data_IF_935669697482
#
_entry.id   IF_935669697482
#
_cell.length_a   1.000
_cell.length_b   1.000
_cell.length_c   1.000
_cell.angle_alpha   90.00
_cell.angle_beta   90.00
_cell.angle_gamma   90.00
#
_symmetry.space_group_name_H-M   'P 1'
#
loop_
_entity.id
_entity.type
_entity.pdbx_description
1 polymer ?
#
# COMPACT_ATOMS: atom_id res chain seq x y z
N UNK A 1 -44.21 -28.42 -20.41
CA UNK A 1 -44.34 -29.71 -19.20
C UNK A 1 -43.87 -29.27 -18.19
N UNK A 2 -44.39 -29.51 -17.09
CA UNK A 2 -44.02 -28.57 -15.59
C UNK A 2 -42.77 -29.88 -15.35
N UNK A 3 -41.27 -29.06 -14.44
CA UNK A 3 -41.16 -29.35 -13.34
C UNK A 3 -40.47 -28.43 -12.38
N UNK A 4 -41.72 -27.92 -10.90
CA UNK A 4 -41.02 -26.61 -10.31
C UNK A 4 -40.84 -28.37 -8.84
N UNK A 5 -39.75 -27.69 -8.26
CA UNK A 5 -39.59 -28.72 -6.90
C UNK A 5 -38.42 -27.33 -6.42
N UNK A 6 -38.20 -26.43 -5.40
CA UNK A 6 -38.82 -26.40 -4.47
C UNK A 6 -38.14 -27.09 -2.86
N UNK A 7 -36.65 -26.48 -2.33
CA UNK A 7 -36.72 -27.09 -1.31
C UNK A 7 -36.99 -26.06 0.08
N UNK A 8 -37.66 -25.28 0.73
CA UNK A 8 -37.89 -24.85 1.98
C UNK A 8 -37.05 -25.92 3.01
N UNK A 9 -36.30 -25.55 4.30
CA UNK A 9 -35.74 -26.15 5.19
C UNK A 9 -35.42 -25.28 6.28
N UNK A 10 -36.89 -25.91 7.33
CA UNK A 10 -37.17 -24.96 8.32
C UNK A 10 -36.04 -24.72 9.33
N UNK A 11 -36.14 -23.96 10.09
CA UNK A 11 -34.89 -23.68 11.48
C UNK A 11 -36.13 -24.30 12.43
N UNK A 12 -35.55 -25.14 13.44
CA UNK A 12 -36.46 -24.97 15.16
C UNK A 12 -35.60 -24.09 15.79
N UNK A 13 -36.39 -22.98 16.16
CA UNK A 13 -36.34 -22.87 17.60
C UNK A 13 -36.09 -23.17 18.80
N UNK A 14 -35.22 -23.14 19.90
CA UNK A 14 -35.74 -23.58 21.87
C UNK A 14 -34.87 -22.27 22.41
N UNK A 15 -35.63 -21.86 22.64
CA UNK A 15 -35.41 -21.38 24.75
C UNK A 15 -34.70 -22.49 25.06
N UNK A 16 -33.90 -21.59 25.72
CA UNK A 16 -33.66 -21.90 27.54
C UNK A 16 -32.47 -21.35 28.27
N UNK A 17 -32.80 -20.10 29.13
CA UNK A 17 -33.01 -20.03 30.33
C UNK A 17 -31.58 -20.52 31.25
N UNK A 18 -31.01 -19.20 31.91
CA UNK A 18 -30.84 -19.58 33.06
C UNK A 18 -29.90 -19.62 33.33
N UNK A 19 -28.25 -18.87 33.82
CA UNK A 19 -27.29 -18.94 34.85
C UNK A 19 -26.11 -18.25 34.87
N UNK A 20 -26.33 -17.87 36.21
CA UNK A 20 -25.39 -16.91 36.84
C UNK A 20 -23.85 -18.03 37.51
N UNK A 21 -22.93 -18.34 37.59
CA UNK A 21 -21.76 -17.67 38.11
C UNK A 21 -20.33 -17.71 38.31
N UNK A 22 -19.49 -17.19 38.83
CA UNK A 22 -18.22 -17.07 39.05
C UNK A 22 -17.21 -16.81 38.30
N UNK A 23 -16.51 -15.61 38.32
CA UNK A 23 -15.24 -15.39 37.87
C UNK A 23 -14.40 -16.00 39.16
N UNK A 24 -13.79 -17.17 38.79
CA UNK A 24 -12.62 -17.52 39.05
C UNK A 24 -11.14 -17.32 38.24
N UNK A 25 -10.41 -16.10 39.29
CA UNK A 25 -9.30 -15.93 38.67
C UNK A 25 -8.41 -17.12 38.97
N UNK A 26 -7.61 -17.66 38.23
CA UNK A 26 -6.40 -18.55 38.16
C UNK A 26 -5.02 -18.33 38.20
N UNK A 27 -4.80 -17.78 39.08
CA UNK A 27 -3.45 -17.34 39.43
C UNK A 27 -2.61 -18.35 38.96
N UNK A 28 -1.57 -19.04 37.70
CA UNK A 28 -0.81 -19.87 37.77
C UNK A 28 0.88 -19.11 37.73
N UNK A 29 2.20 -19.74 38.63
CA UNK A 29 2.91 -19.11 39.05
C UNK A 29 4.22 -20.36 38.12
N UNK A 30 4.37 -19.64 37.14
CA UNK A 30 5.59 -19.94 36.47
C UNK A 30 6.36 -18.84 35.98
N UNK A 31 7.79 -18.79 36.52
CA UNK A 31 8.84 -19.74 36.43
C UNK A 31 10.14 -19.44 35.71
N UNK A 32 11.22 -19.69 36.57
CA UNK A 32 12.46 -18.10 35.78
C UNK A 32 13.42 -18.62 34.63
N UNK A 33 13.83 -17.90 34.54
CA UNK A 33 15.25 -18.04 33.52
C UNK A 33 15.41 -18.03 32.10
N UNK A 34 15.40 -17.56 31.24
CA UNK A 34 16.84 -17.74 30.34
C UNK A 34 16.94 -17.08 29.29
N UNK A 35 17.64 -15.63 30.07
CA UNK A 35 18.49 -14.33 28.99
C UNK A 35 19.66 -15.03 27.96
N UNK A 36 19.49 -15.48 26.41
CA UNK A 36 20.40 -15.33 25.78
C UNK A 36 20.74 -13.95 25.06
N UNK A 37 21.49 -13.44 26.10
CA UNK A 37 22.83 -12.62 25.31
C UNK A 37 23.83 -13.04 24.19
N UNK A 38 23.60 -12.52 23.29
CA UNK A 38 25.24 -12.30 22.47
C UNK A 38 25.48 -11.66 22.18
N UNK A 39 26.59 -11.59 22.85
CA UNK A 39 27.59 -10.44 22.90
C UNK A 39 28.37 -10.37 21.24
N UNK A 40 28.47 -8.93 20.85
CA UNK A 40 29.97 -8.87 19.88
C UNK A 40 30.25 -7.76 20.33
N UNK A 41 31.84 -7.73 20.81
CA UNK A 41 33.09 -7.21 21.78
C UNK A 41 33.65 -6.43 20.64
N UNK A 42 33.52 -5.26 20.86
CA UNK A 42 34.53 -3.83 20.46
C UNK A 42 34.26 -3.10 21.28
N UNK A 43 35.22 -2.42 21.81
CA UNK A 43 36.82 -2.12 21.77
C UNK A 43 37.79 -1.43 22.70
N UNK A 44 38.55 -1.82 23.49
CA UNK A 44 38.89 -0.61 24.69
C UNK A 44 39.60 0.83 24.10
N UNK A 45 39.56 1.45 24.77
CA UNK A 45 40.68 3.02 24.69
C UNK A 45 39.59 3.92 25.31
N UNK A 46 39.90 3.68 26.83
CA UNK A 46 39.68 4.86 27.89
C UNK A 46 40.91 6.02 27.93
N UNK A 47 40.66 7.53 28.36
CA UNK A 47 41.98 8.10 28.64
C UNK A 47 40.93 9.36 29.07
N UNK A 48 41.00 9.79 30.69
CA UNK A 48 40.52 10.41 31.19
C UNK A 48 42.01 11.59 31.42
N UNK A 49 41.90 12.99 31.73
CA UNK A 49 42.50 13.73 31.89
C UNK A 49 41.48 15.68 31.43
N UNK A 50 41.50 15.64 32.60
CA UNK A 50 41.14 17.34 32.91
C UNK A 50 42.64 18.06 32.67
N UNK A 51 41.99 19.54 32.16
CA UNK A 51 42.49 21.00 32.46
C UNK A 51 41.65 21.92 32.13
N UNK A 52 41.33 22.72 33.09
CA UNK A 52 40.65 23.56 33.18
C UNK A 52 41.50 24.93 31.92
N UNK A 53 41.16 26.02 31.40
CA UNK A 53 41.51 27.34 31.40
C UNK A 53 40.80 28.30 30.98
N UNK A 54 40.51 28.92 31.62
CA UNK A 54 39.68 29.96 31.04
C UNK A 54 40.41 30.87 29.41
N UNK A 55 39.35 31.68 29.03
CA UNK A 55 39.56 31.99 27.23
C UNK A 55 38.20 32.77 27.43
N UNK A 56 38.59 34.14 27.07
CA UNK A 56 37.84 35.02 27.29
C UNK A 56 37.48 36.00 25.91
N UNK A 57 36.31 36.24 25.38
CA UNK A 57 36.48 37.63 24.31
C UNK A 57 35.80 37.29 22.87
N UNK A 58 34.71 37.55 22.25
CA UNK A 58 35.12 37.58 20.85
C UNK A 58 33.45 38.00 20.37
N UNK A 59 32.38 38.89 20.71
CA UNK A 59 32.04 39.50 19.69
C UNK A 59 31.78 39.95 18.67
N UNK A 60 30.96 39.02 17.79
CA UNK A 60 30.71 39.68 16.53
C UNK A 60 29.55 39.32 15.76
N UNK A 61 28.57 40.40 15.53
CA UNK A 61 27.62 40.42 15.21
C UNK A 61 26.87 39.73 14.19
N UNK A 62 25.78 39.07 14.43
CA UNK A 62 25.05 38.50 13.30
C UNK A 62 23.64 39.67 12.88
N UNK A 63 23.92 40.60 11.46
CA UNK A 63 23.08 41.60 11.65
C UNK A 63 21.78 40.71 10.55
N UNK A 64 20.23 41.01 11.25
CA UNK A 64 19.36 41.60 10.30
C UNK A 64 18.72 40.43 9.09
N UNK A 65 17.77 39.90 9.12
CA UNK A 65 17.20 39.33 7.74
C UNK A 65 15.60 38.35 8.03
N UNK A 66 14.70 38.90 9.23
CA UNK A 66 13.42 38.38 9.34
C UNK A 66 12.61 39.15 8.21
N UNK A 67 12.82 38.29 7.03
CA UNK A 67 12.00 38.46 5.66
C UNK A 67 10.44 37.15 5.67
N UNK A 68 9.43 37.93 6.68
CA UNK A 68 8.19 36.95 6.52
C UNK A 68 7.76 37.24 4.86
N UNK A 69 8.20 36.80 3.72
CA UNK A 69 7.32 36.63 2.62
C UNK A 69 6.49 35.09 2.75
N UNK A 70 5.30 35.46 3.08
CA UNK A 70 4.59 34.80 3.03
C UNK A 70 3.41 34.88 1.00
N UNK A 71 4.62 33.61 0.73
CA UNK A 71 4.61 33.49 -0.76
C UNK A 71 2.76 33.10 -0.89
N UNK A 72 2.00 33.68 -0.54
CA UNK A 72 0.92 33.01 -1.06
C UNK A 72 0.92 32.98 -2.51
N UNK A 73 1.36 31.69 -2.94
CA UNK A 73 1.63 31.39 -4.45
C UNK A 73 0.03 31.04 -4.81
N UNK A 74 -0.14 31.68 -6.28
CA UNK A 74 -1.22 31.99 -6.73
C UNK A 74 -1.28 30.52 -7.45
N UNK A 75 -1.10 29.43 -6.98
CA UNK A 75 -1.10 27.84 -7.74
C UNK A 75 -1.93 28.76 -9.21
N UNK A 76 -0.96 28.27 -10.13
CA UNK A 76 -0.91 28.60 -11.59
C UNK A 76 -2.22 27.58 -11.69
N UNK A 77 -3.28 27.87 -12.38
CA UNK A 77 -5.07 26.99 -12.31
C UNK A 77 -4.69 26.25 -13.45
N UNK A 78 -4.33 25.17 -13.13
CA UNK A 78 -3.55 23.96 -13.73
C UNK A 78 -5.62 24.11 -14.94
N UNK A 79 -5.76 24.14 -15.87
CA UNK A 79 -7.14 23.96 -16.29
C UNK A 79 -7.11 21.90 -16.67
N UNK A 80 -8.34 21.52 -15.96
CA UNK A 80 -8.48 20.20 -16.06
C UNK A 80 -8.90 20.17 -17.62
N UNK A 81 -8.51 20.60 -18.36
CA UNK A 81 -8.75 20.27 -19.85
C UNK A 81 -8.87 18.76 -20.34
N UNK A 82 -10.21 17.98 -20.39
CA UNK A 82 -10.39 16.93 -21.06
C UNK A 82 -10.74 16.14 -19.51
N UNK A 83 -10.98 16.44 -18.41
CA UNK A 83 -11.72 15.86 -17.83
C UNK A 83 -13.27 15.72 -18.11
N UNK A 84 -13.92 14.44 -17.41
CA UNK A 84 -15.16 14.05 -17.59
C UNK A 84 -16.10 15.47 -16.85
N UNK A 85 -17.04 15.57 -16.96
CA UNK A 85 -17.63 16.54 -16.70
C UNK A 85 -18.80 15.77 -16.23
N UNK A 86 -18.70 14.85 -15.87
CA UNK A 86 -19.72 14.06 -15.04
C UNK A 86 -19.23 13.18 -14.27
N UNK A 87 -19.71 12.74 -13.23
CA UNK A 87 -19.29 11.75 -12.31
C UNK A 87 -18.14 12.30 -10.88
N UNK A 88 -17.73 11.40 -10.40
CA UNK A 88 -16.81 11.80 -9.16
C UNK A 88 -15.19 11.23 -9.44
N UNK A 89 -14.52 12.14 -9.25
CA UNK A 89 -12.45 11.73 -9.08
C UNK A 89 -12.22 12.13 -7.76
N UNK A 90 -11.84 10.93 -7.47
CA UNK A 90 -10.96 10.63 -6.13
C UNK A 90 -9.63 10.82 -6.10
N UNK A 91 -8.77 11.49 -5.46
CA UNK A 91 -7.46 10.90 -5.16
C UNK A 91 -7.35 10.40 -3.99
N UNK A 92 -6.30 9.30 -3.52
CA UNK A 92 -6.24 8.84 -2.45
C UNK A 92 -4.94 10.15 -2.18
N UNK A 93 -5.61 10.54 -0.46
CA UNK A 93 -4.60 11.52 0.34
C UNK A 93 -3.79 10.98 1.08
N UNK A 94 -3.99 9.65 1.36
CA UNK A 94 -3.07 8.83 2.47
C UNK A 94 -3.34 7.65 1.80
N UNK A 95 -2.34 6.91 2.25
CA UNK A 95 -1.88 5.63 1.88
C UNK A 95 -1.38 4.95 3.32
N UNK A 96 -1.76 3.78 3.29
CA UNK A 96 -1.15 2.63 4.82
C UNK A 96 -0.62 1.40 4.45
N UNK A 97 0.64 1.40 4.30
CA UNK A 97 1.30 0.14 3.75
C UNK A 97 1.42 -1.25 4.87
N UNK A 98 0.54 -0.88 5.71
CA UNK A 98 0.68 -1.45 7.06
C UNK A 98 1.07 -1.87 8.02
N UNK A 99 1.87 -0.76 8.54
CA UNK A 99 2.86 -0.32 9.53
C UNK A 99 2.48 0.05 10.81
N UNK A 100 1.38 1.02 11.02
CA UNK A 100 1.21 1.90 12.09
C UNK A 100 0.86 1.31 13.44
N UNK A 101 1.40 -0.25 13.00
CA UNK A 101 1.40 -0.98 14.26
C UNK A 101 1.62 -2.29 13.98
N UNK A 102 2.02 -3.26 14.61
CA UNK A 102 3.05 -4.45 14.22
C UNK A 102 1.65 -5.54 13.47
N UNK A 103 0.46 -5.16 14.08
CA UNK A 103 -0.82 -6.25 13.16
C UNK A 103 -1.57 -5.43 12.07
N UNK A 104 -1.22 -3.86 12.14
CA UNK A 104 -1.74 -3.26 11.29
C UNK A 104 -1.90 -4.37 9.92
N UNK A 105 -0.85 -4.15 9.37
CA UNK A 105 -1.13 -5.49 7.68
C UNK A 105 -2.29 -6.36 7.65
N UNK A 106 -2.42 -6.45 8.94
CA UNK A 106 -3.52 -7.57 8.90
C UNK A 106 -5.12 -7.26 8.14
N UNK A 107 -5.28 -6.16 8.65
CA UNK A 107 -6.51 -5.23 8.29
C UNK A 107 -6.37 -5.01 6.53
N UNK A 108 -5.31 -4.82 5.77
CA UNK A 108 -5.27 -4.24 4.72
C UNK A 108 -5.45 -5.55 3.52
N UNK A 109 -5.93 -5.51 2.57
CA UNK A 109 -5.41 -6.69 1.40
C UNK A 109 -6.74 -7.02 1.32
N UNK A 110 -6.67 -8.29 0.66
CA UNK A 110 -8.18 -9.61 0.20
C UNK A 110 -7.69 -10.58 0.51
N UNK A 111 -8.43 -11.62 0.92
CA UNK A 111 -8.03 -13.27 0.24
C UNK A 111 -7.98 -12.96 -1.31
N UNK A 112 -7.21 -13.51 -1.77
CA UNK A 112 -6.52 -13.62 -3.12
C UNK A 112 -6.58 -14.83 -3.49
N UNK A 113 -6.38 -15.99 -2.73
CA UNK A 113 -5.54 -17.64 -2.29
C UNK A 113 -6.90 -18.67 -2.22
N UNK A 114 -8.03 -17.89 -1.84
CA UNK A 114 -9.25 -18.35 -0.91
C UNK A 114 -9.20 -19.19 -0.25
N UNK A 115 -7.91 -19.26 0.72
CA UNK A 115 -7.14 -20.60 1.81
C UNK A 115 -7.28 -19.06 3.15
N UNK A 116 -7.85 -19.87 3.97
CA UNK A 116 -7.53 -18.92 5.50
C UNK A 116 -6.84 -20.07 6.57
N UNK A 117 -5.41 -19.21 7.03
CA UNK A 117 -4.68 -20.02 7.84
C UNK A 117 -4.06 -19.01 8.78
N UNK A 118 -3.93 -19.54 9.74
CA UNK A 118 -2.82 -19.39 11.13
C UNK A 118 -1.92 -20.09 10.80
N UNK A 119 -0.48 -20.04 10.34
CA UNK A 119 0.03 -20.91 10.14
C UNK A 119 0.39 -21.91 9.15
N UNK A 120 1.47 -23.12 8.92
CA UNK A 120 1.28 -23.98 7.54
C UNK A 120 0.77 -24.27 7.33
N UNK A 121 -0.31 -23.57 5.87
CA UNK A 121 -1.11 -24.34 5.31
C UNK A 121 -0.64 -25.08 4.32
N UNK A 122 -1.01 -26.81 4.56
CA UNK A 122 -0.97 -27.77 3.68
C UNK A 122 -1.39 -27.50 2.30
N UNK A 123 -1.95 -26.54 2.12
CA UNK A 123 -2.82 -26.42 0.29
C UNK A 123 -1.52 -25.09 -0.05
N UNK A 124 -1.20 -24.10 0.34
CA UNK A 124 -0.18 -23.48 -0.18
C UNK A 124 0.82 -23.88 -0.91
N UNK A 125 1.26 -23.29 -1.89
CA UNK A 125 2.56 -22.87 -2.80
C UNK A 125 4.02 -23.55 -1.66
N UNK A 126 5.13 -23.69 -2.07
CA UNK A 126 6.19 -24.13 -1.57
C UNK A 126 6.82 -22.92 -1.12
N UNK A 127 7.02 -22.68 -0.31
CA UNK A 127 8.12 -21.33 0.30
C UNK A 127 8.87 -20.88 -0.98
N UNK A 128 9.52 -19.99 -0.93
CA UNK A 128 10.90 -19.69 -1.52
C UNK A 128 12.07 -19.80 -0.47
N UNK A 129 13.57 -19.80 -1.06
CA UNK A 129 14.42 -20.29 0.03
C UNK A 129 14.51 -21.02 1.08
N UNK A 130 13.61 -21.94 1.45
CA UNK A 130 13.15 -22.73 2.44
C UNK A 130 12.61 -21.90 3.82
N UNK A 131 11.90 -21.10 3.59
CA UNK A 131 11.60 -19.68 4.17
C UNK A 131 10.53 -20.94 4.86
N UNK A 132 10.30 -20.71 6.36
CA UNK A 132 9.31 -21.15 7.04
C UNK A 132 7.82 -21.22 6.75
N UNK A 133 7.15 -21.55 6.17
CA UNK A 133 5.67 -21.85 5.38
C UNK A 133 4.69 -21.05 6.39
N UNK A 134 5.17 -20.85 8.15
CA UNK A 134 4.31 -20.71 8.86
C UNK A 134 4.70 -19.13 9.37
N UNK A 135 5.59 -18.81 8.94
CA UNK A 135 6.05 -17.31 8.44
C UNK A 135 5.50 -16.40 7.11
N UNK A 136 5.37 -17.50 6.07
CA UNK A 136 5.56 -16.69 4.91
C UNK A 136 3.68 -16.55 4.59
N UNK A 137 2.72 -17.74 5.05
CA UNK A 137 1.25 -18.11 5.02
C UNK A 137 0.96 -17.46 6.37
N UNK A 138 1.54 -17.14 6.93
CA UNK A 138 0.55 -15.76 8.13
C UNK A 138 -0.77 -15.33 7.60
N UNK A 139 -2.05 -15.43 7.77
CA UNK A 139 -2.58 -14.37 6.87
C UNK A 139 -3.29 -13.41 8.08
N UNK A 140 -3.85 -12.46 7.68
CA UNK A 140 -4.48 -11.50 8.30
C UNK A 140 -6.14 -11.81 8.63
N UNK A 141 -6.48 -10.81 8.78
CA UNK A 141 -7.99 -10.93 9.66
C UNK A 141 -8.91 -11.50 8.36
N UNK A 142 -9.65 -12.87 8.71
CA UNK A 142 -10.79 -13.41 7.60
C UNK A 142 -9.53 -14.08 6.26
N UNK A 143 -8.25 -14.38 6.55
CA UNK A 143 -7.22 -14.85 5.18
C UNK A 143 -6.99 -14.10 4.28
N UNK A 144 -7.02 -12.48 5.05
CA UNK A 144 -6.09 -11.70 4.63
C UNK A 144 -4.94 -12.23 3.98
N UNK A 145 -4.43 -11.61 2.69
CA UNK A 145 -2.99 -11.71 2.27
C UNK A 145 -2.35 -10.85 2.07
N UNK A 146 -1.61 -10.41 2.60
CA UNK A 146 -0.72 -9.19 2.68
C UNK A 146 0.72 -9.07 3.38
N UNK A 147 1.45 -10.37 2.69
CA UNK A 147 3.10 -10.56 2.56
C UNK A 147 4.17 -9.25 2.84
N UNK A 148 3.83 -8.45 1.45
CA UNK A 148 4.11 -6.58 1.22
C UNK A 148 4.34 -6.38 3.35
N UNK A 149 2.90 -5.85 3.57
CA UNK A 149 3.05 -5.08 4.52
C UNK A 149 3.70 -5.82 5.66
N UNK A 150 3.72 -7.27 5.77
CA UNK A 150 3.89 -8.55 6.83
C UNK A 150 5.56 -8.88 6.92
N UNK A 151 6.05 -8.74 5.69
CA UNK A 151 7.39 -9.55 5.25
C UNK A 151 8.46 -8.28 4.80
N UNK A 152 7.98 -8.10 3.65
CA UNK A 152 8.32 -7.15 2.74
C UNK A 152 8.41 -5.67 3.50
N UNK A 153 8.13 -5.06 4.32
CA UNK A 153 8.18 -3.47 4.70
C UNK A 153 9.06 -3.72 6.09
N UNK A 154 9.31 -4.41 6.60
CA UNK A 154 10.25 -5.20 7.56
C UNK A 154 11.79 -4.89 6.95
N UNK A 155 11.82 -5.33 5.75
CA UNK A 155 13.32 -5.59 4.97
C UNK A 155 13.75 -4.12 4.16
N UNK A 156 12.20 -3.50 3.88
CA UNK A 156 12.37 -2.21 3.44
C UNK A 156 12.66 -1.52 4.47
N UNK A 157 11.85 -1.36 5.90
CA UNK A 157 12.75 -0.12 7.09
C UNK A 157 14.39 -0.95 7.03
N UNK A 158 15.25 -1.22 6.71
CA UNK A 158 16.41 -1.71 6.63
C UNK A 158 17.25 -0.73 5.68
N UNK A 159 16.33 0.20 5.28
CA UNK A 159 17.07 1.19 4.20
C UNK A 159 16.43 2.45 4.17
N UNK A 160 15.12 2.59 4.66
CA UNK A 160 14.36 3.68 4.39
C UNK A 160 13.39 3.50 6.02
N UNK A 161 14.20 4.59 7.07
CA UNK A 161 13.34 5.05 8.08
C UNK A 161 11.87 4.32 8.60
N UNK A 162 10.71 5.05 7.58
CA UNK A 162 9.40 5.09 7.61
C UNK A 162 9.25 6.13 6.48
N UNK A 163 8.86 4.59 5.69
CA UNK A 163 8.12 3.97 4.55
C UNK A 163 6.93 4.48 4.12
N UNK A 164 6.09 4.84 5.01
CA UNK A 164 4.20 5.05 5.24
C UNK A 164 4.67 6.86 5.18
N UNK A 165 5.65 7.65 5.84
CA UNK A 165 5.60 8.86 5.84
C UNK A 165 6.10 9.33 4.94
N UNK A 166 7.26 8.89 4.25
CA UNK A 166 7.41 9.71 3.18
C UNK A 166 6.81 8.92 2.28
N UNK A 167 6.17 8.26 1.71
CA UNK A 167 4.76 8.11 0.67
C UNK A 167 3.75 9.20 1.08
N UNK A 168 3.30 9.54 1.99
CA UNK A 168 2.33 10.10 2.58
C UNK A 168 2.58 12.00 2.44
N UNK A 169 4.02 11.91 2.99
CA UNK A 169 4.12 13.24 2.50
C UNK A 169 4.72 13.92 0.97
N UNK A 170 4.98 12.59 0.28
CA UNK A 170 5.19 12.82 -1.42
C UNK A 170 3.61 13.01 -1.27
N UNK A 171 2.54 12.67 -0.98
CA UNK A 171 0.87 12.68 -1.69
C UNK A 171 0.49 14.20 -1.17
N UNK A 172 1.22 14.64 -0.49
CA UNK A 172 0.83 15.79 0.36
C UNK A 172 1.47 17.13 -0.89
N UNK A 173 2.63 16.43 -0.75
CA UNK A 173 3.63 17.61 -1.85
C UNK A 173 2.99 17.84 -3.37
N UNK A 174 1.99 16.58 -3.43
CA UNK A 174 1.59 16.50 -5.06
C UNK A 174 2.33 15.56 -6.10
N UNK A 175 2.63 14.59 -5.33
CA UNK A 175 3.37 13.33 -5.66
C UNK A 175 2.76 12.41 -6.64
N UNK A 176 2.73 10.97 -6.80
CA UNK A 176 2.10 9.93 -7.46
C UNK A 176 1.05 9.91 -6.27
N UNK A 177 0.03 9.22 -7.02
CA UNK A 177 -1.10 8.67 -6.04
C UNK A 177 -2.21 8.01 -7.11
N UNK A 178 -3.06 6.88 -5.95
CA UNK A 178 -4.56 6.66 -6.58
C UNK A 178 -5.20 7.37 -6.92
N UNK A 179 -5.48 7.43 -7.93
CA UNK A 179 -7.03 8.17 -8.52
C UNK A 179 -8.08 7.35 -9.12
N UNK A 180 -9.45 7.70 -8.74
CA UNK A 180 -10.57 6.80 -8.79
C UNK A 180 -11.45 7.27 -9.43
N UNK A 181 -12.18 7.41 -10.56
CA UNK A 181 -13.14 7.40 -11.38
C UNK A 181 -14.17 7.08 -10.99
N UNK A 182 -15.71 7.54 -10.75
CA UNK A 182 -16.22 6.74 -10.40
C UNK A 182 -17.81 7.50 -11.32
N UNK A 183 -18.12 7.22 -12.36
CA UNK A 183 -18.88 7.28 -13.84
C UNK A 183 -20.46 6.92 -12.87
N UNK A 184 -21.13 8.44 -13.20
CA UNK A 184 -22.46 7.64 -12.86
C UNK A 184 -22.96 7.84 -11.12
N UNK A 185 -22.41 7.83 -10.12
CA UNK A 185 -22.17 7.97 -8.66
C UNK A 185 -23.70 8.69 -8.54
N UNK A 186 -24.91 8.34 -8.09
CA UNK A 186 -25.97 8.90 -7.43
C UNK A 186 -25.81 9.33 -6.03
N UNK A 187 -27.12 9.70 -5.25
CA UNK A 187 -27.31 9.52 -4.45
C UNK A 187 -27.88 8.56 -3.46
N UNK A 188 -28.24 7.58 -4.03
CA UNK A 188 -29.59 6.47 -3.92
C UNK A 188 -28.35 5.38 -2.75
N UNK A 189 -28.68 4.53 -1.37
CA UNK A 189 -27.52 4.08 -1.10
C UNK A 189 -26.87 3.03 -1.57
N UNK A 190 -28.10 2.35 -2.46
CA UNK A 190 -27.84 0.98 -3.47
C UNK A 190 -27.42 1.75 -4.81
N UNK A 191 -26.56 0.91 -5.63
CA UNK A 191 -26.30 1.49 -7.27
C UNK A 191 -25.70 0.18 -7.26
N UNK A 192 -25.99 0.08 -8.73
CA UNK A 192 -25.70 -1.32 -9.03
C UNK A 192 -24.99 -0.31 -10.76
N UNK A 193 -23.95 -0.82 -11.68
CA UNK A 193 -23.25 -0.57 -12.86
C UNK A 193 -22.71 0.51 -12.44
N UNK A 194 -21.91 0.83 -11.79
CA UNK A 194 -21.29 2.20 -11.36
C UNK A 194 -19.60 1.53 -12.29
N UNK A 195 -19.32 2.40 -13.28
CA UNK A 195 -18.64 2.22 -14.27
C UNK A 195 -17.62 3.16 -13.18
N UNK A 196 -16.16 2.01 -12.77
CA UNK A 196 -15.23 2.99 -12.31
C UNK A 196 -13.84 2.56 -13.41
N UNK A 197 -13.06 3.25 -13.60
CA UNK A 197 -11.24 3.81 -13.80
C UNK A 197 -10.66 4.07 -13.08
N UNK A 198 -9.51 3.51 -12.97
CA UNK A 198 -8.63 3.35 -12.06
C UNK A 198 -7.21 3.72 -12.73
N UNK A 199 -6.62 5.09 -12.47
CA UNK A 199 -5.43 5.55 -13.05
C UNK A 199 -4.23 5.74 -11.48
N UNK A 200 -3.19 5.87 -12.09
CA UNK A 200 -2.03 5.89 -11.91
C UNK A 200 -1.63 7.38 -11.58
N UNK A 201 -2.02 8.62 -10.44
CA UNK A 201 -1.72 9.96 -10.93
C UNK A 201 -0.83 10.34 -11.00
N UNK A 202 0.00 11.19 -12.02
CA UNK A 202 1.44 11.95 -12.24
C UNK A 202 1.55 12.96 -10.88
N UNK A 203 2.70 13.37 -11.03
CA UNK A 203 3.39 14.93 -10.02
C UNK A 203 1.94 15.96 -10.56
N UNK A 204 1.79 16.51 -9.53
CA UNK A 204 1.33 18.01 -9.62
C UNK A 204 2.07 19.33 -9.31
N UNK A 205 1.75 20.06 -10.14
CA UNK A 205 2.84 21.47 -10.30
C UNK A 205 2.29 21.94 -8.66
N UNK A 206 1.93 22.03 -8.14
CA UNK A 206 1.70 22.56 -6.93
C UNK A 206 0.96 21.47 -5.67
N UNK A 207 1.49 21.80 -4.34
CA UNK A 207 0.66 20.45 -3.55
C UNK A 207 -1.00 20.75 -3.33
N UNK A 208 -2.04 19.49 -3.17
CA UNK A 208 -3.23 19.83 -3.92
C UNK A 208 -3.47 20.11 -2.26
N UNK A 209 -4.85 20.98 -2.22
CA UNK A 209 -5.36 21.20 -1.07
C UNK A 209 -6.78 20.42 -0.81
N UNK A 210 -7.18 19.21 -1.80
CA UNK A 210 -7.73 17.98 -1.60
C UNK A 210 -9.32 18.54 -1.29
N UNK A 211 -9.30 19.76 -1.71
CA UNK A 211 -11.37 20.42 -1.99
C UNK A 211 -12.24 19.96 -2.67
N UNK A 212 -11.56 19.26 -3.97
CA UNK A 212 -12.62 19.17 -5.12
C UNK A 212 -11.96 20.29 -6.18
N UNK A 213 -11.11 21.17 -5.63
CA UNK A 213 -10.58 21.54 -7.11
C UNK A 213 -9.38 21.45 -7.82
N UNK A 214 -8.60 20.63 -6.94
CA UNK A 214 -7.54 20.34 -7.82
C UNK A 214 -7.52 19.12 -9.25
N UNK A 215 -6.69 19.53 -10.15
CA UNK A 215 -6.85 18.82 -11.27
C UNK A 215 -5.52 17.76 -11.57
N UNK A 216 -5.82 16.54 -10.61
CA UNK A 216 -4.75 15.83 -10.96
C UNK A 216 -4.45 14.87 -12.19
N UNK A 217 -3.12 15.81 -12.75
CA UNK A 217 -2.52 14.44 -13.96
C UNK A 217 -2.65 13.15 -14.02
N UNK A 218 -2.73 12.15 -15.38
CA UNK A 218 -2.73 11.12 -15.42
C UNK A 218 -1.56 10.63 -15.67
N UNK A 219 -0.79 9.65 -15.42
CA UNK A 219 0.74 8.79 -15.88
C UNK A 219 -0.28 8.31 -17.00
N UNK A 220 1.05 7.85 -17.90
CA UNK A 220 0.31 7.82 -19.17
C UNK A 220 0.73 6.04 -18.96
N UNK A 221 1.70 5.40 -18.06
CA UNK A 221 1.64 3.91 -17.68
C UNK A 221 0.42 3.34 -17.15
N UNK A 222 -0.93 4.27 -16.64
CA UNK A 222 -1.83 3.75 -16.19
C UNK A 222 -3.13 3.48 -17.71
N UNK A 223 -2.73 4.00 -18.65
CA UNK A 223 -3.22 4.11 -19.74
C UNK A 223 -2.96 2.34 -20.77
N UNK A 224 -4.01 1.65 -21.73
CA UNK A 224 -3.85 0.77 -22.83
C UNK A 224 -3.31 1.67 -23.80
N UNK A 225 -3.91 2.93 -24.29
CA UNK A 225 -2.96 3.47 -25.15
C UNK A 225 -2.79 4.94 -25.00
N UNK A 226 -1.46 5.07 -25.33
CA UNK A 226 -0.83 6.50 -25.01
C UNK A 226 -2.23 8.03 -25.60
N UNK A 227 -2.48 8.29 -24.78
CA UNK A 227 -3.38 9.82 -24.63
C UNK A 227 -4.98 9.73 -24.62
N UNK A 228 -5.34 7.81 -24.19
CA UNK A 228 -6.42 7.51 -24.36
C UNK A 228 -7.12 7.88 -23.13
N UNK A 229 -7.55 8.96 -22.13
CA UNK A 229 -7.97 9.13 -20.98
C UNK A 229 -9.29 8.01 -20.44
N UNK A 230 -9.84 7.36 -21.66
CA UNK A 230 -11.28 6.79 -21.62
C UNK A 230 -10.59 5.08 -21.82
N UNK A 231 -9.60 4.90 -22.35
CA UNK A 231 -8.70 3.30 -21.77
C UNK A 231 -7.97 3.31 -20.72
N UNK A 232 -7.89 3.29 -19.62
CA UNK A 232 -7.38 2.93 -18.22
C UNK A 232 -6.94 1.04 -18.39
N UNK A 233 -5.60 0.85 -17.90
CA UNK A 233 -5.31 -0.41 -17.71
C UNK A 233 -6.10 -0.63 -17.13
N UNK A 234 -6.71 -0.30 -16.10
CA UNK A 234 -7.40 -0.86 -14.68
C UNK A 234 -9.04 -0.08 -14.60
N UNK A 235 -10.52 -1.08 -14.94
CA UNK A 235 -11.64 -0.73 -15.33
C UNK A 235 -12.70 -1.52 -14.74
N UNK A 236 -13.36 -1.13 -13.85
CA UNK A 236 -14.23 -1.88 -12.84
C UNK A 236 -15.94 -1.57 -13.75
N UNK A 237 -16.35 -2.11 -14.78
CA UNK A 237 -17.87 -1.69 -15.68
C UNK A 237 -18.77 -2.05 -14.95
N UNK A 238 -18.73 -3.01 -13.30
CA UNK A 238 -19.83 -3.67 -12.95
C UNK A 238 -19.55 -3.03 -11.96
N UNK A 239 -19.08 -2.09 -11.18
CA UNK A 239 -19.25 -2.08 -9.25
C UNK A 239 -20.29 -1.49 -8.77
N UNK A 240 -20.43 -1.84 -7.35
CA UNK A 240 -21.55 -1.74 -6.91
C UNK A 240 -21.44 -0.90 -5.66
N UNK A 241 -22.61 0.27 -5.28
CA UNK A 241 -22.55 0.77 -4.02
C UNK A 241 -23.76 -0.02 -3.37
N UNK A 242 -23.49 -0.26 -1.88
CA UNK A 242 -24.26 -0.76 -1.15
C UNK A 242 -24.06 -0.19 0.31
N UNK A 243 -24.70 0.53 1.19
CA UNK A 243 -24.87 1.30 2.32
C UNK A 243 -23.04 2.34 2.34
N UNK A 244 -23.28 3.20 1.31
CA UNK A 244 -22.11 3.73 1.12
C UNK A 244 -20.98 2.73 0.99
N UNK A 245 -20.55 1.54 0.77
CA UNK A 245 -19.64 0.73 0.79
C UNK A 245 -19.50 0.73 -0.86
N UNK A 246 -18.54 0.95 -1.47
CA UNK A 246 -18.45 1.11 -2.86
C UNK A 246 -17.08 -0.35 -3.42
N UNK A 247 -17.73 -1.19 -4.12
CA UNK A 247 -16.68 -2.62 -4.61
C UNK A 247 -16.35 -2.69 -5.79
N UNK A 248 -15.31 -3.06 -6.15
CA UNK A 248 -15.15 -3.34 -7.65
C UNK A 248 -15.44 -4.48 -7.94
N UNK A 249 -15.95 -4.87 -7.08
CA UNK A 249 -16.61 -6.49 -7.91
C UNK A 249 -15.10 -7.39 -7.79
N UNK A 250 -15.52 -7.69 -9.53
CA UNK A 250 -14.56 -8.85 -9.84
C UNK A 250 -13.54 -8.74 -10.22
N UNK A 251 -12.32 -9.32 -10.28
CA UNK A 251 -11.00 -8.71 -10.13
C UNK A 251 -10.73 -7.93 -12.20
N UNK A 252 -9.93 -6.69 -12.05
CA UNK A 252 -9.45 -6.18 -12.96
C UNK A 252 -8.67 -6.51 -13.61
N UNK A 253 -8.81 -6.59 -14.86
CA UNK A 253 -7.89 -7.29 -15.88
C UNK A 253 -6.53 -5.91 -16.15
N UNK A 254 -5.62 -5.94 -16.06
CA UNK A 254 -4.18 -5.79 -16.54
C UNK A 254 -3.77 -5.36 -15.41
N UNK A 255 -2.19 -4.44 -15.09
CA UNK A 255 -1.54 -4.08 -14.17
C UNK A 255 -2.03 -3.01 -13.64
N UNK A 256 -2.21 -2.21 -12.37
CA UNK A 256 -1.73 -1.50 -11.63
C UNK A 256 -0.54 -0.66 -11.52
N UNK A 257 0.03 0.29 -12.10
CA UNK A 257 1.28 0.73 -11.78
C UNK A 257 1.07 1.42 -10.48
N UNK A 258 1.07 1.38 -8.93
CA UNK A 258 1.65 1.80 -7.94
C UNK A 258 3.24 2.52 -7.96
N UNK A 259 3.84 3.88 -7.56
CA UNK A 259 4.84 4.61 -7.72
C UNK A 259 4.91 5.02 -6.03
N UNK A 260 5.64 4.82 -5.27
CA UNK A 260 5.66 4.78 -3.65
C UNK A 260 7.27 5.56 -3.78
N UNK A 261 6.76 6.83 -3.28
CA UNK A 261 8.19 7.79 -3.27
C UNK A 261 8.42 7.53 -2.03
N UNK A 262 9.86 7.42 -1.42
CA UNK A 262 10.57 6.77 -0.50
C UNK A 262 12.10 7.67 -0.26
N UNK A 263 12.34 8.38 0.78
CA UNK A 263 13.34 8.74 0.54
C UNK A 263 14.02 9.91 -0.52
N UNK A 264 12.73 9.79 -0.99
CA UNK A 264 12.90 11.07 -2.59
C UNK A 264 12.94 10.35 -3.73
N UNK A 265 12.98 8.44 -3.86
CA UNK A 265 13.09 7.49 -5.17
C UNK A 265 12.14 6.76 -5.15
N UNK A 266 11.67 6.81 -6.47
CA UNK A 266 10.12 6.25 -6.67
C UNK A 266 10.72 4.94 -6.53
N UNK A 267 9.85 4.17 -5.88
CA UNK A 267 9.27 2.00 -5.75
C UNK A 267 8.69 2.09 -7.00
N UNK A 268 8.67 1.63 -7.83
CA UNK A 268 7.70 1.72 -9.38
C UNK A 268 7.07 -0.19 -8.62
N UNK A 269 5.95 -0.35 -8.56
CA UNK A 269 5.23 -1.84 -7.73
C UNK A 269 4.07 -1.36 -8.91
N UNK A 270 4.24 -3.00 -10.24
CA UNK A 270 2.89 -3.19 -11.10
C UNK A 270 2.20 -4.59 -10.29
N UNK A 271 1.26 -3.58 -9.64
CA UNK A 271 0.40 -4.56 -9.01
C UNK A 271 -0.71 -5.43 -10.03
N UNK A 272 -0.96 -6.80 -9.77
CA UNK A 272 -2.28 -7.60 -11.23
C UNK A 272 -2.90 -8.05 -9.83
N UNK A 273 -3.96 -8.41 -10.42
CA UNK A 273 -5.05 -9.34 -9.89
C UNK A 273 -5.74 -8.12 -9.27
N UNK A 274 -5.59 -6.45 -9.55
CA UNK A 274 -6.25 -5.81 -8.14
C UNK A 274 -7.71 -5.63 -8.06
N UNK A 275 -7.92 -5.87 -6.55
CA UNK A 275 -9.14 -5.39 -5.78
C UNK A 275 -8.86 -4.05 -5.02
N UNK A 276 -10.39 -3.97 -5.25
CA UNK A 276 -10.60 -2.07 -4.20
C UNK A 276 -12.00 -2.47 -4.12
N UNK A 277 -12.10 -1.79 -2.75
CA UNK A 277 -13.23 -1.26 -1.51
C UNK A 277 -12.99 -0.19 -0.96
N UNK A 278 -13.88 0.66 -1.03
CA UNK A 278 -14.05 1.57 0.18
C UNK A 278 -15.31 2.07 0.29
N UNK A 279 -15.32 2.85 1.74
CA UNK A 279 -16.48 3.03 2.12
C UNK A 279 -16.63 4.74 1.93
N UNK A 280 -17.73 4.95 1.09
CA UNK A 280 -17.87 6.71 0.88
C UNK A 280 -18.11 7.64 1.74
N UNK A 281 -17.49 9.12 2.12
CA UNK A 281 -18.16 9.41 3.12
C UNK A 281 -20.05 10.15 2.83
N UNK A 282 -20.18 10.29 4.21
CA UNK A 282 -21.76 10.43 4.01
C UNK A 282 -21.86 11.63 3.09
N UNK A 283 -21.51 12.78 2.71
CA UNK A 283 -21.73 13.72 1.50
C UNK A 283 -20.95 12.97 0.11
N UNK A 284 -20.78 11.59 -0.06
CA UNK A 284 -20.49 10.72 -0.79
C UNK A 284 -19.32 12.06 -2.02
N UNK A 285 -18.65 12.44 -1.51
CA UNK A 285 -17.36 13.59 -1.89
C UNK A 285 -16.01 13.24 -1.82
N UNK A 286 -16.01 12.06 -0.89
CA UNK A 286 -14.48 11.31 0.08
C UNK A 286 -14.72 9.62 -0.27
N UNK A 287 -13.95 9.47 0.14
CA UNK A 287 -13.92 7.74 0.46
C UNK A 287 -12.85 7.52 2.11
N UNK A 288 -13.03 6.52 2.93
CA UNK A 288 -12.49 5.99 4.32
C UNK A 288 -12.63 4.62 3.99
N UNK A 289 -11.38 4.44 4.67
CA UNK A 289 -12.15 2.67 5.21
C UNK A 289 -11.29 1.77 3.67
N UNK A 290 -10.41 2.45 3.27
CA UNK A 290 -9.98 2.00 1.67
C UNK A 290 -9.28 0.89 1.76
N UNK A 291 -9.38 -0.24 1.30
CA UNK A 291 -8.68 -1.17 0.94
C UNK A 291 -8.20 -1.73 -0.34
N UNK A 292 -7.17 -1.45 -0.99
CA UNK A 292 -6.58 -2.42 -2.76
C UNK A 292 -5.51 -3.41 -1.92
N UNK A 293 -6.05 -4.19 -3.08
CA UNK A 293 -5.30 -5.46 -2.77
C UNK A 293 -4.82 -5.97 -3.98
N UNK A 294 -4.17 -6.83 -4.58
CA UNK A 294 -3.28 -7.32 -5.62
C UNK A 294 -2.39 -8.37 -5.42
N UNK A 295 -1.40 -8.63 -6.30
CA UNK A 295 -0.03 -9.45 -6.19
C UNK A 295 0.87 -8.76 -7.04
N UNK A 296 2.13 -8.89 -6.66
CA UNK A 296 3.35 -8.59 -7.39
C UNK A 296 3.94 -9.62 -7.65
N UNK A 297 4.44 -9.93 -9.29
CA UNK A 297 5.28 -10.98 -9.27
C UNK A 297 6.65 -10.75 -8.99
N UNK A 298 7.57 -12.03 -8.22
CA UNK A 298 8.73 -11.46 -7.31
C UNK A 298 9.99 -11.29 -8.94
N UNK A 299 9.99 -11.59 -9.75
CA UNK A 299 10.33 -11.27 -10.80
C UNK A 299 10.37 -9.93 -11.69
N UNK A 300 9.53 -9.27 -11.34
CA UNK A 300 8.99 -7.71 -11.13
C UNK A 300 9.35 -6.92 -10.02
N UNK A 301 8.75 -7.46 -8.88
CA UNK A 301 9.46 -6.69 -7.70
C UNK A 301 11.06 -6.69 -7.77
N UNK A 302 12.04 -7.92 -8.00
CA UNK A 302 13.25 -7.96 -7.38
C UNK A 302 13.72 -6.97 -8.35
N UNK A 303 13.19 -6.75 -10.05
CA UNK A 303 13.94 -5.83 -10.94
C UNK A 303 13.28 -3.79 -10.30
N UNK A 304 12.21 -3.78 -10.05
CA UNK A 304 11.88 -2.74 -8.86
C UNK A 304 12.74 -2.19 -7.67
N UNK A 305 13.15 -3.12 -6.81
CA UNK A 305 13.91 -2.86 -5.57
C UNK A 305 15.78 -2.83 -6.13
N UNK A 306 16.29 -3.44 -7.13
CA UNK A 306 17.52 -3.34 -7.88
C UNK A 306 17.47 -1.61 -8.19
N UNK A 307 16.58 -1.25 -8.95
CA UNK A 307 16.46 0.04 -9.38
C UNK A 307 16.18 0.96 -8.31
N UNK A 308 15.49 0.81 -7.39
CA UNK A 308 15.45 1.58 -6.46
C UNK A 308 16.22 1.91 -5.57
N UNK A 309 16.69 0.60 -5.08
CA UNK A 309 18.26 0.82 -4.33
C UNK A 309 19.12 1.16 -4.89
N UNK A 310 19.82 1.09 -6.06
CA UNK A 310 20.44 1.52 -7.10
C UNK A 310 20.63 3.59 -6.93
N UNK A 311 18.69 3.67 -6.90
CA UNK A 311 18.80 5.38 -6.65
C UNK A 311 19.35 5.67 -5.51
N UNK A 312 19.10 5.07 -4.00
CA UNK A 312 19.28 5.69 -3.18
C UNK A 312 21.06 5.62 -3.24
N UNK A 313 21.58 4.55 -3.59
CA UNK A 313 23.19 4.47 -3.00
C UNK A 313 23.47 3.67 -4.80
N UNK A 314 24.26 4.14 -5.81
CA UNK A 314 24.88 3.67 -6.82
C UNK A 314 25.72 2.15 -6.50
N UNK A 315 26.21 2.27 -5.38
CA UNK A 315 26.72 0.96 -5.07
C UNK A 315 25.80 -0.05 -5.08
N UNK A 316 24.32 -0.04 -4.59
CA UNK A 316 23.90 -0.91 -4.69
C UNK A 316 23.48 -1.69 -6.03
N UNK A 317 24.25 -0.99 -7.19
CA UNK A 317 23.59 -1.33 -8.43
C UNK A 317 24.55 -3.12 -8.35
N UNK A 318 25.74 -3.00 -7.47
CA UNK A 318 26.54 -4.47 -7.60
C UNK A 318 25.67 -5.28 -7.18
N UNK A 319 25.59 -6.39 -8.13
CA UNK A 319 24.24 -7.51 -8.06
C UNK A 319 25.13 -8.44 -6.41
N UNK A 320 26.22 -8.19 -6.13
CA UNK A 320 26.61 -9.10 -5.17
C UNK A 320 26.19 -8.32 -3.74
N UNK A 321 26.05 -6.84 -3.91
CA UNK A 321 26.02 -5.87 -2.43
C UNK A 321 24.13 -6.18 -2.59
N UNK A 322 23.55 -6.54 -3.27
CA UNK A 322 22.15 -6.59 -3.34
C UNK A 322 21.61 -8.14 -3.16
N UNK A 323 22.75 -9.19 -3.36
CA UNK A 323 22.10 -10.43 -3.26
C UNK A 323 21.51 -11.11 -2.06
N UNK A 324 21.95 -10.36 -0.97
CA UNK A 324 21.41 -10.94 0.28
C UNK A 324 19.86 -10.48 0.55
N UNK A 325 19.85 -8.86 0.22
CA UNK A 325 18.62 -8.42 0.35
C UNK A 325 17.59 -9.45 -0.68
N UNK A 326 18.11 -9.17 -1.93
CA UNK A 326 17.17 -9.70 -3.01
C UNK A 326 16.54 -11.34 -2.64
N UNK A 327 17.84 -12.17 -2.07
CA UNK A 327 17.23 -13.63 -1.47
C UNK A 327 16.49 -13.09 -0.24
N UNK A 328 16.35 -12.57 0.51
CA UNK A 328 14.93 -12.62 1.32
C UNK A 328 13.92 -11.61 1.02
N UNK A 329 13.89 -10.95 -0.12
CA UNK A 329 13.06 -10.59 -0.71
C UNK A 329 12.02 -12.11 -1.65
N UNK A 330 12.97 -12.91 -1.84
CA UNK A 330 12.66 -14.28 -2.29
C UNK A 330 11.57 -14.60 -1.90
N UNK A 331 12.53 -14.98 -0.07
CA UNK A 331 11.54 -15.50 0.95
C UNK A 331 10.10 -15.09 1.52
N UNK A 332 10.07 -14.07 1.07
CA UNK A 332 8.75 -13.07 1.25
C UNK A 332 7.32 -13.25 0.45
N UNK A 333 7.65 -14.37 -0.89
CA UNK A 333 6.54 -14.79 -1.74
C UNK A 333 5.95 -15.71 -0.85
N UNK A 334 4.39 -15.16 -1.34
CA UNK A 334 3.72 -16.45 -0.51
C UNK A 334 2.25 -16.75 -1.30
N UNK A 335 1.93 -16.36 -2.58
CA UNK A 335 1.39 -16.57 -3.81
C UNK A 335 1.79 -16.96 -5.10
N UNK A 336 1.47 -17.83 -5.94
CA UNK A 336 1.70 -18.38 -7.47
C UNK A 336 0.88 -17.23 -7.92
N UNK A 337 1.26 -17.07 -9.08
CA UNK A 337 1.30 -15.55 -10.02
C UNK A 337 -0.15 -15.71 -10.62
N UNK A 338 -1.11 -17.45 -10.97
CA UNK A 338 -1.87 -18.24 -11.69
C UNK A 338 -3.03 -17.16 -10.38
N UNK A 339 -2.83 -17.39 -9.38
CA UNK A 339 -3.99 -17.23 -8.39
C UNK A 339 -4.47 -18.09 -7.30
N UNK A 340 -4.11 -19.07 -7.95
CA UNK A 340 -4.54 -20.94 -7.63
C UNK A 340 -3.57 -21.38 -6.85
N UNK A 341 -3.27 -21.43 -5.49
CA UNK A 341 -1.91 -22.57 -5.02
C UNK A 341 -2.30 -23.88 -5.08
N UNK A 342 -1.29 -24.26 -5.13
CA UNK A 342 -0.61 -25.67 -5.92
C UNK A 342 0.72 -25.87 -4.82
N UNK A 343 0.58 -26.82 -3.43
CA UNK A 343 1.48 -27.43 -2.65
C UNK A 343 2.96 -27.87 -3.40
N UNK A 344 2.48 -28.34 -4.83
CA UNK A 344 3.53 -28.99 -5.03
C UNK A 344 4.84 -28.10 -6.05
N UNK A 345 4.00 -26.59 -6.50
CA UNK A 345 4.52 -25.40 -6.96
C UNK A 345 5.35 -24.15 -5.95
N UNK A 346 6.43 -24.34 -6.82
CA UNK A 346 7.38 -22.65 -5.62
C UNK A 346 6.86 -21.67 -5.75
N UNK A 347 6.28 -20.55 -4.99
CA UNK A 347 5.44 -19.41 -4.73
C UNK A 347 6.65 -18.53 -5.33
N UNK A 348 6.24 -17.78 -6.17
CA UNK A 348 6.39 -16.91 -6.91
C UNK A 348 5.59 -15.21 -7.40
N UNK A 349 4.76 -15.01 -6.62
CA UNK A 349 4.60 -13.80 -6.28
C UNK A 349 4.10 -13.37 -4.88
N UNK A 350 3.74 -11.85 -4.59
CA UNK A 350 4.08 -11.69 -3.33
C UNK A 350 2.91 -10.84 -3.23
N UNK A 351 1.58 -11.56 -1.73
CA UNK A 351 0.32 -10.63 -2.09
C UNK A 351 0.65 -9.44 -0.98
N UNK A 352 -0.26 -8.15 -1.91
CA UNK A 352 -0.16 -6.68 -1.28
C UNK A 352 -1.44 -6.09 -0.29
N UNK A 353 -1.53 -5.80 0.33
CA UNK A 353 -2.67 -4.93 1.13
C UNK A 353 -2.31 -3.58 1.52
N UNK A 354 -3.16 -2.23 0.80
CA UNK A 354 -2.65 -0.99 1.15
C UNK A 354 -4.08 -0.29 1.93
N UNK A 355 -3.77 0.19 3.18
CA UNK A 355 -5.13 1.02 3.36
C UNK A 355 -5.28 2.04 2.76
N UNK A 356 -5.82 2.70 2.46
CA UNK A 356 -5.90 4.33 2.06
C UNK A 356 -7.56 5.05 2.69
N UNK A 357 -7.08 6.83 2.19
CA UNK A 357 -8.78 7.48 2.33
C UNK A 357 -8.82 8.42 1.21
N UNK A 358 -9.69 8.68 0.54
CA UNK A 358 -9.28 9.43 -0.49
C UNK A 358 -10.16 10.71 -0.18
N UNK A 359 -9.79 12.20 -1.17
CA UNK A 359 -10.78 13.21 -1.33
C UNK A 359 -10.87 13.37 -2.94
N UNK A 360 -11.67 14.20 -2.99
CA UNK A 360 -12.31 15.17 -4.02
C UNK A 360 -11.28 15.53 -4.75
N UNK A 361 -11.16 15.68 -6.29
CA UNK A 361 -10.65 16.50 -7.22
C UNK A 361 -10.72 16.27 -8.49
N UNK A 362 -9.95 16.45 -9.67
CA UNK A 362 -10.44 16.96 -11.07
C UNK A 362 -9.67 16.18 -11.57
N UNK A 363 -10.29 14.92 -12.50
CA UNK A 363 -9.49 14.20 -13.52
C UNK A 363 -8.33 15.45 -14.80
N UNK A 364 -7.09 15.53 -14.60
CA UNK A 364 -6.36 16.26 -15.01
C UNK A 364 -5.94 15.81 -16.30
N UNK A 365 -5.15 16.86 -17.45
CA UNK A 365 -4.29 15.80 -18.50
C UNK A 365 -3.49 15.09 -18.15
N UNK A 366 -3.33 14.17 -19.31
CA UNK A 366 -2.56 12.87 -19.68
C UNK A 366 -0.94 13.83 -19.21
N UNK A 367 0.37 13.50 -18.34
CA UNK A 367 1.22 13.91 -18.00
C UNK A 367 2.35 13.75 -19.22
N UNK A 368 3.39 14.18 -19.36
CA UNK A 368 4.27 13.64 -20.40
C UNK A 368 4.97 12.38 -19.48
N UNK A 369 5.16 11.13 -20.45
CA UNK A 369 5.80 10.49 -19.64
C UNK A 369 7.26 10.67 -18.93
N UNK A 370 7.25 9.83 -17.78
CA UNK A 370 8.27 10.11 -16.68
C UNK A 370 8.99 9.14 -17.27
N UNK A 371 10.55 9.90 -18.00
CA UNK A 371 11.87 8.89 -18.01
C UNK A 371 12.08 8.39 -17.10
N UNK A 372 12.31 6.70 -17.00
CA UNK A 372 12.52 5.88 -16.18
C UNK A 372 14.20 6.07 -16.22
N UNK A 373 14.38 6.51 -15.06
CA UNK A 373 16.52 6.49 -15.49
C UNK A 373 16.25 5.35 -14.08
N UNK A 374 17.45 4.68 -15.08
CA UNK A 374 17.76 3.35 -14.19
C UNK A 374 19.26 3.76 -14.32
N UNK A 375 19.26 3.56 -12.67
CA UNK A 375 20.51 4.27 -11.97
C UNK A 375 21.68 3.27 -11.93
N UNK A 376 20.79 2.00 -12.18
CA UNK A 376 21.69 0.97 -12.74
C UNK A 376 22.04 0.22 -13.87
N UNK A 377 21.71 1.14 -15.28
CA UNK A 377 21.74 1.35 -16.25
C UNK A 377 23.12 1.27 -16.77
N UNK A 378 23.45 1.04 -18.30
CA UNK A 378 25.03 0.99 -18.55
C UNK A 378 25.74 2.73 -18.49
#
# INVERSE_FOLDING_TARGET
MDMLGGFARALPGSLLAGGCLRTSVLVWPLGTTSLLALLVALGCGGGEGGSTSAGQGGAAGASSGTQGGGNSGSGGSLTCTGAPTSGLVLAANTLSLGDETPEAWRQFGFNLDGLVGTGPSQNACQPQGGAASAEVHDDGDNGIDNSFGRNVLPLLSTVVEDASADVNEAILEGGSTLVVYLEGLGNAPTQNMIPARVYTGAQTPAAPLFQGGDCWPVDPVSLQTPGALELPTISYPQSLVVNQEWSGGAVAQGPLTLRLMLGGHPLVLPLRQVRLLFELTPTRDGAVNGRLGGMLLLEEMEEAFRRFLGGIDGALCDEAAVATFLQQLRETADLLATGVQDPDEVCDAISVGLGFTMAPVKLGSIAPPVAVDDPCGP
#
